data_IF_011851483397
#
_entry.id   IF_011851483397
#
_cell.length_a   1.000
_cell.length_b   1.000
_cell.length_c   1.000
_cell.angle_alpha   90.00
_cell.angle_beta   90.00
_cell.angle_gamma   90.00
#
_symmetry.space_group_name_H-M   'P 1'
#
loop_
_entity.id
_entity.type
_entity.pdbx_description
1 polymer ?
#
# COMPACT_ATOMS: atom_id res chain seq x y z
N UNK A 1 -1.52 0.70 37.26
CA UNK A 1 -0.86 -0.75 36.48
C UNK A 1 -2.07 -0.89 35.62
N UNK A 2 -2.18 -0.28 34.66
CA UNK A 2 -2.97 -0.73 33.66
C UNK A 2 -2.74 -0.92 31.81
N UNK A 3 -1.04 -1.47 31.92
CA UNK A 3 -0.58 -0.96 30.56
C UNK A 3 0.04 -2.32 30.41
N UNK A 4 -1.31 -3.61 30.53
CA UNK A 4 -1.28 -4.73 30.20
C UNK A 4 -2.40 -5.13 29.49
N UNK A 5 -2.82 -5.87 28.42
CA UNK A 5 -3.83 -6.64 27.59
C UNK A 5 -4.86 -6.78 28.81
N UNK A 6 -4.05 -8.04 29.50
CA UNK A 6 -4.76 -8.39 30.44
C UNK A 6 -5.51 -8.07 31.64
N UNK A 7 -4.84 -6.57 31.76
CA UNK A 7 -5.53 -5.27 32.45
C UNK A 7 -6.34 -5.10 32.26
N UNK A 8 -6.68 -4.79 31.10
CA UNK A 8 -7.61 -3.89 30.51
C UNK A 8 -9.09 -5.12 30.17
N UNK A 9 -8.42 -6.71 30.22
CA UNK A 9 -9.46 -7.83 30.25
C UNK A 9 -10.02 -7.92 31.40
N UNK A 10 -9.34 -7.77 32.73
CA UNK A 10 -9.79 -8.06 34.04
C UNK A 10 -10.84 -6.56 34.98
N UNK A 11 -10.10 -5.72 34.21
CA UNK A 11 -11.29 -4.13 34.24
C UNK A 11 -12.48 -4.38 33.90
N UNK A 12 -12.42 -4.56 32.36
CA UNK A 12 -14.06 -5.03 32.01
C UNK A 12 -14.75 -6.18 32.36
N UNK A 13 -13.80 -6.84 32.50
CA UNK A 13 -14.80 -8.15 33.16
C UNK A 13 -15.22 -7.71 34.83
N UNK A 14 -14.37 -7.15 35.41
CA UNK A 14 -14.85 -6.29 36.70
C UNK A 14 -16.08 -5.28 36.38
N UNK A 15 -16.49 -4.19 35.71
CA UNK A 15 -17.40 -3.75 35.51
C UNK A 15 -18.28 -4.21 34.68
N UNK A 16 -18.75 -5.57 33.74
CA UNK A 16 -19.53 -6.13 33.40
C UNK A 16 -20.00 -6.89 35.09
N UNK A 17 -18.88 -7.50 35.26
CA UNK A 17 -19.44 -8.26 36.46
C UNK A 17 -20.38 -7.51 37.82
N UNK A 18 -19.88 -6.35 38.00
CA UNK A 18 -20.69 -5.39 38.79
C UNK A 18 -21.56 -4.68 38.28
N UNK A 19 -21.91 -4.76 37.02
CA UNK A 19 -23.59 -4.38 36.61
C UNK A 19 -24.58 -5.71 36.40
N UNK A 20 -24.14 -7.14 35.98
CA UNK A 20 -24.87 -7.77 36.22
C UNK A 20 -25.00 -8.21 37.67
N UNK A 21 -24.57 -7.88 38.41
CA UNK A 21 -24.90 -8.01 40.18
C UNK A 21 -25.92 -6.84 40.52
N UNK A 22 -25.78 -5.39 39.82
CA UNK A 22 -26.82 -4.99 39.91
C UNK A 22 -27.95 -4.95 38.98
N UNK A 23 -27.73 -5.07 38.44
CA UNK A 23 -29.50 -5.93 37.45
C UNK A 23 -29.73 -6.63 38.08
N UNK A 24 -29.02 -7.82 38.48
CA UNK A 24 -29.93 -9.02 39.43
C UNK A 24 -30.54 -8.69 40.65
N UNK A 25 -30.10 -7.64 41.32
CA UNK A 25 -30.39 -6.70 42.54
C UNK A 25 -31.79 -6.51 42.18
N UNK A 26 -31.65 -5.74 40.58
CA UNK A 26 -32.97 -4.61 40.13
C UNK A 26 -33.82 -5.33 40.15
N UNK A 27 -33.62 -6.44 39.96
CA UNK A 27 -34.75 -8.04 39.42
C UNK A 27 -35.54 -8.36 40.54
N UNK A 28 -34.40 -8.64 41.20
CA UNK A 28 -34.87 -9.67 42.96
C UNK A 28 -35.58 -8.71 44.04
N UNK A 29 -34.73 -7.23 43.92
CA UNK A 29 -35.24 -6.26 45.21
C UNK A 29 -36.29 -5.39 44.32
N UNK A 30 -37.57 -4.92 44.93
CA UNK A 30 -38.58 -3.92 44.81
C UNK A 30 -37.95 -2.48 45.83
N UNK A 31 -37.56 -1.78 44.74
CA UNK A 31 -37.50 -0.35 45.59
C UNK A 31 -35.88 0.16 46.07
N UNK A 32 -35.29 -1.39 45.79
CA UNK A 32 -33.29 -0.69 46.46
C UNK A 32 -32.66 0.21 45.28
N UNK A 33 -32.84 -0.55 43.96
CA UNK A 33 -32.30 0.35 42.86
C UNK A 33 -33.65 0.60 41.96
N UNK A 34 -33.33 1.94 41.24
CA UNK A 34 -33.66 2.67 40.31
C UNK A 34 -33.11 2.12 38.94
N UNK A 35 -33.72 1.79 37.79
CA UNK A 35 -33.55 1.75 36.51
C UNK A 35 -32.47 3.08 36.25
N UNK A 36 -33.06 4.13 36.13
CA UNK A 36 -32.73 5.66 35.92
C UNK A 36 -30.90 5.76 36.53
N UNK A 37 -30.84 5.14 37.92
CA UNK A 37 -29.88 4.89 38.68
C UNK A 37 -28.26 3.95 37.61
N UNK A 38 -29.13 3.63 37.67
CA UNK A 38 -28.16 2.31 37.04
C UNK A 38 -27.78 2.52 35.32
N UNK A 39 -28.98 3.15 34.65
CA UNK A 39 -28.53 4.21 33.22
C UNK A 39 -27.31 5.09 33.74
N UNK A 40 -27.58 5.85 34.81
CA UNK A 40 -26.18 7.25 34.88
C UNK A 40 -25.09 6.44 35.49
N UNK A 41 -25.03 5.52 36.47
CA UNK A 41 -24.00 4.71 36.82
C UNK A 41 -23.29 3.85 35.32
N UNK A 42 -23.96 3.57 34.15
CA UNK A 42 -22.91 3.23 33.33
C UNK A 42 -22.77 4.20 32.06
N UNK A 43 -23.56 5.32 32.32
CA UNK A 43 -22.82 6.13 31.30
C UNK A 43 -21.70 6.70 31.97
N UNK A 44 -21.57 7.05 33.12
CA UNK A 44 -20.66 7.09 34.13
C UNK A 44 -18.93 6.62 33.86
N UNK A 45 -19.72 4.94 33.60
CA UNK A 45 -18.32 3.93 33.58
C UNK A 45 -18.01 3.84 32.26
N UNK A 46 -18.96 4.23 31.18
CA UNK A 46 -18.75 4.28 29.50
C UNK A 46 -17.65 5.66 29.51
N UNK A 47 -17.70 6.52 30.17
CA UNK A 47 -17.19 7.66 29.43
C UNK A 47 -15.66 7.73 30.27
N UNK A 48 -15.40 7.21 31.87
CA UNK A 48 -14.18 6.36 31.69
C UNK A 48 -13.87 5.25 31.37
N UNK A 49 -14.62 4.29 30.77
CA UNK A 49 -13.83 3.54 29.74
C UNK A 49 -13.14 4.17 28.33
N UNK A 50 -14.11 5.25 27.72
CA UNK A 50 -13.81 5.76 26.41
C UNK A 50 -12.79 6.65 26.81
N UNK A 51 -12.29 7.60 27.51
CA UNK A 51 -11.14 8.26 28.31
C UNK A 51 -10.11 7.31 28.32
N UNK A 52 -10.29 6.14 29.27
CA UNK A 52 -9.27 5.29 29.30
C UNK A 52 -8.62 4.86 28.04
N UNK A 53 -9.59 4.15 27.09
CA UNK A 53 -9.34 3.61 26.01
C UNK A 53 -8.41 4.10 25.32
N UNK A 54 -9.18 5.59 25.07
CA UNK A 54 -8.59 7.00 23.55
C UNK A 54 -7.12 7.32 24.33
N UNK A 55 -6.95 7.33 25.83
CA UNK A 55 -5.57 7.40 26.29
C UNK A 55 -4.67 6.44 25.73
N UNK A 56 -5.14 4.91 25.69
CA UNK A 56 -4.21 4.19 25.33
C UNK A 56 -3.95 3.78 23.82
N UNK A 57 -5.43 3.80 23.05
CA UNK A 57 -5.14 4.17 21.85
C UNK A 57 -4.15 4.77 20.99
N UNK A 58 -4.17 5.67 21.52
CA UNK A 58 -3.13 7.07 21.26
C UNK A 58 -1.27 6.91 21.35
N UNK A 59 -1.16 5.72 22.29
CA UNK A 59 0.25 5.14 22.74
C UNK A 59 0.55 3.99 21.59
N UNK A 60 -0.85 3.15 21.05
CA UNK A 60 -0.35 2.21 20.71
C UNK A 60 0.10 2.11 19.17
N UNK A 61 1.14 1.73 18.74
CA UNK A 61 1.86 1.56 17.58
C UNK A 61 2.08 -0.12 17.10
N UNK A 62 1.03 -1.45 17.59
CA UNK A 62 1.23 -2.11 17.23
C UNK A 62 -0.02 -2.16 16.68
N UNK A 63 -0.24 -2.86 15.32
CA UNK A 63 -1.40 -3.85 14.81
C UNK A 63 -2.11 -4.53 15.69
N UNK A 64 -1.31 -5.50 16.20
CA UNK A 64 -2.01 -6.43 16.99
C UNK A 64 -2.88 -6.21 17.97
N UNK A 65 -2.34 -5.56 19.08
CA UNK A 65 -2.59 -5.02 19.99
C UNK A 65 -3.86 -4.62 19.89
N UNK A 66 -3.99 -3.27 18.78
CA UNK A 66 -5.24 -2.55 18.47
C UNK A 66 -6.11 -3.67 18.08
N UNK A 67 -5.98 -4.80 17.31
CA UNK A 67 -7.10 -5.60 17.23
C UNK A 67 -7.72 -6.55 18.28
N UNK A 68 -6.93 -6.56 19.21
CA UNK A 68 -7.24 -7.66 20.56
C UNK A 68 -7.82 -6.74 21.59
N UNK A 69 -7.71 -5.20 21.50
CA UNK A 69 -8.32 -4.15 22.09
C UNK A 69 -9.87 -3.75 21.25
N UNK A 70 -9.55 -3.89 20.36
CA UNK A 70 -11.24 -3.80 19.23
C UNK A 70 -12.08 -5.05 19.57
N UNK A 71 -11.59 -6.20 20.13
CA UNK A 71 -12.35 -7.54 20.17
C UNK A 71 -12.71 -7.59 21.34
N UNK A 72 -11.83 -6.75 22.74
CA UNK A 72 -12.63 -6.72 23.60
C UNK A 72 -13.57 -5.87 23.84
N UNK A 73 -13.43 -4.76 22.76
CA UNK A 73 -14.30 -3.43 23.02
C UNK A 73 -15.88 -4.04 22.41
N UNK A 74 -15.96 -4.54 21.58
CA UNK A 74 -16.61 -5.51 20.69
C UNK A 74 -17.28 -6.70 21.54
N UNK A 75 -16.83 -7.45 22.26
CA UNK A 75 -17.70 -8.23 23.42
C UNK A 75 -18.06 -7.46 24.72
N UNK A 76 -17.92 -6.31 24.74
CA UNK A 76 -18.37 -5.34 25.63
C UNK A 76 -20.03 -5.29 25.37
N UNK A 77 -20.43 -4.49 24.64
CA UNK A 77 -21.99 -4.35 23.64
C UNK A 77 -22.29 -5.82 23.90
N UNK A 78 -21.81 -6.76 23.27
CA UNK A 78 -22.52 -8.40 22.68
C UNK A 78 -22.71 -8.64 24.11
N UNK A 79 -22.17 -8.81 25.19
CA UNK A 79 -22.82 -9.51 26.38
C UNK A 79 -23.87 -8.80 27.05
N UNK A 80 -23.66 -7.09 26.51
CA UNK A 80 -24.80 -6.15 27.20
C UNK A 80 -26.30 -6.07 26.23
N UNK A 81 -25.81 -6.72 25.20
CA UNK A 81 -26.97 -7.31 24.41
C UNK A 81 -27.97 -8.03 24.66
N UNK A 82 -26.84 -9.17 24.90
CA UNK A 82 -27.34 -11.00 25.59
C UNK A 82 -28.61 -10.62 26.58
N UNK A 83 -27.99 -10.16 27.46
CA UNK A 83 -28.87 -10.16 28.82
C UNK A 83 -29.78 -8.48 28.64
N UNK A 84 -29.98 -8.40 27.50
CA UNK A 84 -31.57 -8.05 27.37
C UNK A 84 -31.74 -6.58 28.12
N UNK A 85 -30.31 -6.03 28.12
CA UNK A 85 -30.10 -4.68 29.22
C UNK A 85 -30.69 -3.59 28.54
N UNK A 86 -30.91 -3.07 27.10
CA UNK A 86 -30.97 -2.05 26.41
C UNK A 86 -30.52 -0.59 26.52
N UNK A 87 -29.13 -0.78 26.98
CA UNK A 87 -28.16 0.72 27.12
C UNK A 87 -27.43 0.74 25.94
N UNK A 88 -27.53 2.05 25.82
CA UNK A 88 -27.53 2.99 24.74
C UNK A 88 -25.45 2.45 24.43
N UNK A 89 -25.14 1.84 23.61
CA UNK A 89 -23.99 1.79 23.06
C UNK A 89 -23.56 2.78 21.65
N UNK A 90 -23.89 3.41 21.33
CA UNK A 90 -23.99 3.92 20.24
C UNK A 90 -22.32 4.86 20.70
N UNK A 91 -21.93 5.43 21.84
CA UNK A 91 -20.80 5.93 22.17
C UNK A 91 -19.35 4.88 22.14
N UNK A 92 -19.73 3.86 22.19
CA UNK A 92 -18.32 2.46 21.91
C UNK A 92 -18.69 2.41 20.61
N UNK A 93 -19.70 2.35 19.41
CA UNK A 93 -19.08 2.11 18.09
C UNK A 93 -18.62 3.53 17.44
N UNK A 94 -18.93 5.00 18.20
CA UNK A 94 -17.92 5.79 17.76
C UNK A 94 -16.52 5.61 17.86
N UNK A 95 -16.16 5.50 19.31
CA UNK A 95 -14.89 4.90 19.24
C UNK A 95 -13.84 3.82 18.70
N UNK A 96 -14.61 2.41 18.06
CA UNK A 96 -14.40 1.93 17.94
C UNK A 96 -14.08 2.61 15.84
N UNK A 97 -15.00 3.31 15.47
CA UNK A 97 -14.39 4.35 14.35
C UNK A 97 -13.44 4.97 14.55
N UNK A 98 -13.03 5.68 15.35
CA UNK A 98 -12.05 6.67 16.20
C UNK A 98 -10.68 5.49 16.07
N UNK A 99 -10.94 4.33 17.00
CA UNK A 99 -9.70 3.03 16.32
C UNK A 99 -9.71 3.03 15.46
N UNK A 100 -10.18 2.68 14.41
CA UNK A 100 -10.13 2.43 13.39
C UNK A 100 -8.92 3.27 12.14
N UNK A 101 -9.07 4.60 12.40
CA UNK A 101 -8.60 5.72 11.73
C UNK A 101 -6.97 5.61 12.12
N UNK A 102 -7.15 5.48 13.59
CA UNK A 102 -5.52 5.19 14.16
C UNK A 102 -5.11 3.89 13.47
N UNK A 103 -5.92 2.76 13.56
CA UNK A 103 -5.29 1.81 13.09
C UNK A 103 -4.87 1.41 11.52
N UNK A 104 -5.23 2.29 10.68
CA UNK A 104 -5.04 2.84 9.82
C UNK A 104 -3.96 3.31 9.21
N UNK A 105 -4.31 4.12 9.99
CA UNK A 105 -2.67 5.53 10.16
C UNK A 105 -0.93 4.48 10.27
N UNK A 106 -1.72 3.61 11.85
CA UNK A 106 -0.75 2.48 12.29
C UNK A 106 0.06 1.75 10.83
N UNK A 107 -1.41 0.68 10.37
CA UNK A 107 -0.92 0.07 8.86
C UNK A 107 -0.09 0.83 7.60
N UNK A 108 -0.51 1.87 7.48
CA UNK A 108 0.08 2.65 6.29
C UNK A 108 1.94 2.85 6.79
N UNK A 109 1.89 3.12 8.23
CA UNK A 109 3.32 3.74 8.60
C UNK A 109 4.04 2.50 8.36
N UNK A 110 3.86 1.05 8.93
CA UNK A 110 4.02 -0.07 8.75
C UNK A 110 4.50 -0.44 7.43
N UNK A 111 3.21 -0.13 6.70
CA UNK A 111 3.75 -0.76 4.96
C UNK A 111 4.95 0.47 3.89
N UNK A 112 5.16 1.67 4.46
CA UNK A 112 5.83 2.37 4.74
C UNK A 112 7.03 1.97 4.78
N UNK A 113 7.28 1.19 5.69
CA UNK A 113 8.81 0.48 6.00
C UNK A 113 8.82 -0.46 4.76
N UNK A 114 8.23 -1.24 4.90
CA UNK A 114 7.82 -2.73 4.37
C UNK A 114 8.64 -2.38 2.60
N UNK A 115 7.61 -1.05 2.11
CA UNK A 115 7.55 -0.72 0.62
C UNK A 115 8.88 -0.30 0.58
N UNK A 116 9.36 0.44 1.68
CA UNK A 116 11.06 1.40 1.24
C UNK A 116 11.90 -0.04 1.57
N UNK A 117 12.00 -0.78 2.46
CA UNK A 117 12.49 -2.37 2.50
C UNK A 117 12.44 -3.19 0.67
N UNK A 118 11.65 -3.75 0.19
CA UNK A 118 11.62 -3.78 -0.77
C UNK A 118 12.20 -3.39 -1.99
N UNK A 119 12.00 -1.82 -1.91
CA UNK A 119 12.45 -1.38 -2.74
C UNK A 119 14.04 -0.52 -2.71
N UNK A 120 14.68 -0.87 -1.21
CA UNK A 120 16.12 -0.81 -0.96
C UNK A 120 16.36 -2.06 -1.06
N UNK A 121 16.07 -3.33 -1.31
CA UNK A 121 16.79 -4.83 -1.88
C UNK A 121 16.67 -4.90 -3.09
N UNK A 122 15.61 -4.43 -3.79
CA UNK A 122 15.26 -4.82 -5.41
C UNK A 122 16.64 -4.43 -6.28
N UNK A 123 16.66 -5.49 -7.27
CA UNK A 123 17.97 -5.32 -8.25
C UNK A 123 17.47 -4.71 -9.11
N UNK A 124 16.22 -4.04 -9.77
CA UNK A 124 15.96 -3.53 -10.41
C UNK A 124 16.59 -4.06 -11.98
N UNK A 125 16.32 -5.36 -11.93
CA UNK A 125 16.23 -6.44 -13.33
C UNK A 125 15.26 -7.51 -13.19
N UNK A 126 14.71 -7.28 -14.70
CA UNK A 126 13.96 -8.56 -15.46
C UNK A 126 14.44 -9.80 -14.65
N UNK A 127 13.36 -10.63 -13.81
CA UNK A 127 13.54 -11.61 -13.31
C UNK A 127 13.74 -12.42 -14.18
N UNK A 128 15.10 -13.44 -14.37
CA UNK A 128 15.13 -14.88 -15.11
C UNK A 128 14.64 -16.21 -14.45
N UNK A 129 13.61 -16.45 -15.33
CA UNK A 129 12.84 -17.91 -15.24
C UNK A 129 13.35 -18.86 -15.77
N UNK A 130 14.49 -19.53 -15.01
CA UNK A 130 15.31 -21.25 -15.61
C UNK A 130 14.18 -22.23 -15.55
N UNK A 131 13.01 -22.62 -14.54
CA UNK A 131 12.16 -23.42 -14.67
C UNK A 131 10.84 -23.37 -14.69
N UNK A 132 10.14 -24.07 -14.97
CA UNK A 132 8.69 -24.15 -14.87
C UNK A 132 7.90 -23.78 -13.47
N UNK A 133 8.03 -24.32 -12.55
CA UNK A 133 7.95 -24.48 -11.41
C UNK A 133 8.16 -22.95 -10.65
N UNK A 134 9.55 -22.46 -10.87
CA UNK A 134 9.37 -20.62 -10.60
C UNK A 134 8.46 -19.67 -11.52
N UNK A 135 8.22 -20.02 -12.58
CA UNK A 135 7.24 -19.13 -13.63
C UNK A 135 5.78 -19.78 -13.14
N UNK A 136 5.20 -21.13 -12.39
CA UNK A 136 4.17 -21.00 -11.98
C UNK A 136 4.05 -20.46 -10.23
N UNK A 137 5.07 -20.13 -9.51
CA UNK A 137 5.31 -19.81 -8.44
C UNK A 137 4.90 -17.81 -8.56
N UNK A 138 5.66 -17.44 -9.53
CA UNK A 138 5.47 -16.12 -9.85
C UNK A 138 3.70 -15.79 -10.60
N UNK A 139 2.97 -16.77 -11.31
CA UNK A 139 2.43 -16.33 -11.62
C UNK A 139 0.86 -16.60 -10.39
N UNK A 140 1.01 -17.50 -9.42
CA UNK A 140 0.27 -17.90 -8.48
C UNK A 140 0.44 -16.40 -7.78
N UNK A 141 1.74 -15.71 -7.47
CA UNK A 141 1.37 -14.71 -6.30
C UNK A 141 1.27 -13.40 -7.35
N UNK A 142 1.41 -13.51 -9.01
CA UNK A 142 0.95 -11.80 -9.57
C UNK A 142 0.22 -12.25 -10.88
N UNK A 143 -0.73 -11.86 -10.77
CA UNK A 143 -1.65 -12.38 -12.15
C UNK A 143 -1.22 -11.67 -13.38
N UNK A 144 -0.38 -12.64 -13.86
CA UNK A 144 0.73 -12.08 -15.09
C UNK A 144 -0.43 -12.19 -16.54
N UNK A 145 -0.71 -11.37 -16.82
CA UNK A 145 -1.37 -11.26 -18.36
C UNK A 145 -0.26 -11.11 -19.57
N UNK A 146 0.06 -12.31 -20.28
CA UNK A 146 1.19 -12.37 -21.06
C UNK A 146 1.11 -13.39 -21.94
N UNK A 147 0.94 -13.70 -22.75
CA UNK A 147 -0.23 -14.90 -23.35
C UNK A 147 1.25 -15.68 -24.89
N UNK A 148 1.96 -14.26 -25.12
CA UNK A 148 3.36 -14.14 -25.29
C UNK A 148 4.69 -15.12 -24.89
N UNK A 149 4.58 -14.54 -23.80
CA UNK A 149 5.63 -15.39 -22.62
C UNK A 149 5.55 -16.86 -22.30
N UNK A 150 4.15 -16.79 -22.16
CA UNK A 150 3.72 -18.47 -22.24
C UNK A 150 4.14 -19.30 -22.97
N UNK A 151 4.12 -18.93 -24.48
CA UNK A 151 4.93 -19.75 -25.27
C UNK A 151 5.98 -19.58 -25.44
N UNK A 152 6.95 -18.68 -25.24
CA UNK A 152 8.61 -19.24 -25.29
C UNK A 152 8.96 -20.59 -24.48
N UNK A 153 10.10 -20.82 -25.00
CA UNK A 153 10.73 -21.78 -24.10
C UNK A 153 11.87 -21.26 -23.16
N UNK A 154 11.77 -22.28 -22.41
CA UNK A 154 13.01 -21.74 -20.55
C UNK A 154 14.48 -21.48 -21.63
N UNK A 155 15.07 -20.52 -20.85
CA UNK A 155 14.64 -19.62 -19.74
C UNK A 155 13.92 -18.69 -20.31
N UNK A 156 13.21 -18.23 -19.33
CA UNK A 156 12.01 -17.07 -19.73
C UNK A 156 12.97 -15.58 -18.91
N UNK A 157 12.24 -14.73 -19.30
CA UNK A 157 13.12 -13.06 -17.98
C UNK A 157 11.75 -12.58 -18.64
N UNK A 158 11.16 -12.29 -16.67
CA UNK A 158 9.87 -12.08 -16.84
C UNK A 158 10.22 -9.98 -16.80
N UNK A 159 9.40 -9.44 -17.57
CA UNK A 159 9.90 -7.84 -18.11
C UNK A 159 9.97 -7.17 -16.02
N UNK A 160 9.69 -7.75 -15.64
CA UNK A 160 9.45 -6.64 -14.34
C UNK A 160 10.16 -7.53 -13.44
N UNK A 161 10.96 -6.43 -12.15
CA UNK A 161 11.61 -6.38 -11.21
C UNK A 161 10.72 -7.69 -9.96
N UNK A 162 11.52 -8.28 -9.20
CA UNK A 162 11.17 -8.55 -7.63
C UNK A 162 10.43 -7.51 -7.09
N UNK A 163 10.41 -6.12 -7.42
CA UNK A 163 9.51 -5.44 -6.31
C UNK A 163 8.38 -5.61 -7.08
N UNK A 164 7.83 -6.05 -8.32
CA UNK A 164 6.36 -5.78 -8.90
C UNK A 164 5.58 -7.00 -7.80
N UNK A 165 5.93 -8.65 -7.60
CA UNK A 165 5.24 -9.75 -7.20
C UNK A 165 5.29 -9.34 -5.82
N UNK A 166 6.34 -8.40 -5.26
CA UNK A 166 6.92 -8.38 -3.76
C UNK A 166 5.58 -7.01 -3.21
N UNK A 167 5.37 -6.08 -4.12
CA UNK A 167 4.88 -4.83 -3.49
C UNK A 167 3.14 -5.78 -3.66
N UNK A 168 2.61 -6.29 -5.08
CA UNK A 168 1.03 -6.89 -5.02
C UNK A 168 0.55 -8.28 -3.90
N UNK A 169 1.77 -8.61 -3.50
CA UNK A 169 1.96 -9.61 -2.49
C UNK A 169 1.15 -8.12 -1.03
N UNK A 170 2.37 -7.61 -0.63
CA UNK A 170 2.37 -6.98 0.48
C UNK A 170 0.79 -6.21 0.16
N UNK A 171 0.17 -5.63 -1.05
CA UNK A 171 -1.00 -4.80 -1.17
C UNK A 171 -2.38 -6.12 -0.77
N UNK A 172 -2.04 -7.41 -1.13
CA UNK A 172 -3.02 -8.36 -0.50
C UNK A 172 -2.93 -8.66 0.44
N UNK A 173 -1.91 -8.54 1.74
CA UNK A 173 -1.57 -8.75 2.90
C UNK A 173 -2.38 -7.37 3.64
N UNK A 174 -2.47 -5.82 3.44
CA UNK A 174 -3.16 -4.90 3.66
C UNK A 174 -4.81 -4.97 3.52
N UNK A 175 -4.97 -5.58 2.62
CA UNK A 175 -6.22 -5.73 2.34
C UNK A 175 -6.99 -6.77 3.26
N UNK A 176 -6.28 -7.74 3.43
CA UNK A 176 -6.75 -8.77 4.24
C UNK A 176 -6.50 -7.94 6.26
N UNK A 177 -5.42 -7.23 6.35
CA UNK A 177 -4.97 -6.92 7.49
C UNK A 177 -6.47 -5.74 7.81
N UNK A 178 -6.89 -4.87 6.89
CA UNK A 178 -8.27 -4.18 6.77
C UNK A 178 -9.94 -5.03 6.94
N UNK A 179 -9.49 -6.22 6.17
CA UNK A 179 -10.55 -7.15 5.98
C UNK A 179 -10.66 -7.80 7.89
N UNK A 180 -9.75 -7.89 8.22
CA UNK A 180 -9.67 -8.59 9.80
C UNK A 180 -10.15 -7.06 10.81
N UNK A 181 -9.80 -5.91 10.51
CA UNK A 181 -10.36 -5.20 11.32
C UNK A 181 -11.75 -5.10 11.23
N UNK A 182 -12.51 -5.25 10.28
CA UNK A 182 -13.85 -4.72 9.52
C UNK A 182 -14.71 -5.94 10.29
N UNK A 183 -14.06 -7.08 10.83
CA UNK A 183 -14.92 -8.77 11.15
C UNK A 183 -15.56 -8.15 12.78
N UNK A 184 -16.66 -8.49 13.15
CA UNK A 184 -17.29 -8.10 14.32
C UNK A 184 -17.84 -7.08 14.33
N UNK A 185 -17.62 -5.70 13.31
CA UNK A 185 -18.22 -4.47 13.60
C UNK A 185 -19.60 -4.10 13.14
N UNK A 186 -20.32 -5.65 13.02
CA UNK A 186 -21.60 -5.36 12.36
C UNK A 186 -22.11 -4.59 11.14
N UNK A 187 -21.00 -4.48 10.40
CA UNK A 187 -20.93 -3.50 9.37
C UNK A 187 -21.82 -4.64 8.17
N UNK A 188 -22.61 -3.70 7.38
CA UNK A 188 -22.93 -3.87 6.38
C UNK A 188 -21.54 -4.64 5.18
N UNK A 189 -21.81 -5.39 4.40
CA UNK A 189 -20.70 -6.02 3.11
C UNK A 189 -20.66 -4.59 2.14
N UNK A 190 -21.28 -3.05 2.23
CA UNK A 190 -21.36 -2.22 1.39
C UNK A 190 -20.20 -1.43 2.01
N UNK A 191 -20.42 -1.21 3.68
CA UNK A 191 -19.63 -0.74 4.47
C UNK A 191 -18.28 -0.61 4.67
N UNK A 192 -18.04 -1.76 4.65
CA UNK A 192 -16.53 -2.78 4.45
C UNK A 192 -16.01 -3.21 3.38
N UNK A 193 -16.70 -2.82 2.02
CA UNK A 193 -16.20 -2.76 0.89
C UNK A 193 -15.47 -1.77 0.12
N UNK A 194 -16.33 -0.48 0.77
CA UNK A 194 -15.80 1.21 0.62
C UNK A 194 -14.90 1.46 1.00
N UNK A 195 -15.09 0.73 2.94
CA UNK A 195 -13.69 1.34 3.97
C UNK A 195 -12.60 0.37 2.72
N UNK A 196 -12.35 -0.56 2.66
CA UNK A 196 -11.35 -1.48 2.03
C UNK A 196 -10.73 -0.61 1.00
N UNK A 197 -11.81 -0.17 0.06
CA UNK A 197 -11.41 0.58 -1.17
C UNK A 197 -10.73 1.97 -0.58
N UNK A 198 -11.36 2.58 -0.02
CA UNK A 198 -10.89 3.95 0.62
C UNK A 198 -8.99 3.92 1.22
N UNK A 199 -9.05 2.75 2.20
CA UNK A 199 -7.99 2.52 3.01
C UNK A 199 -6.96 1.90 1.99
N UNK A 200 -7.31 1.31 1.00
CA UNK A 200 -6.68 0.76 -0.36
C UNK A 200 -5.74 2.19 -0.98
N UNK A 201 -6.68 2.79 -1.57
CA UNK A 201 -6.49 4.04 -2.27
C UNK A 201 -5.43 4.76 -1.55
N UNK A 202 -5.47 4.98 -0.04
CA UNK A 202 -4.53 5.64 0.33
C UNK A 202 -3.80 5.26 0.56
N UNK A 203 -3.23 3.53 0.74
CA UNK A 203 -1.75 3.51 0.37
C UNK A 203 -1.06 3.21 -0.58
N UNK A 204 -2.28 3.39 -1.55
CA UNK A 204 -1.52 4.17 -2.96
C UNK A 204 -0.91 5.06 -3.20
N UNK A 205 -2.19 5.88 -2.93
CA UNK A 205 -1.76 7.49 -3.22
C UNK A 205 -0.43 8.19 -2.46
N UNK A 206 -0.61 7.30 -1.22
CA UNK A 206 0.44 8.04 -0.10
C UNK A 206 1.40 7.60 -0.28
N UNK A 207 1.51 6.20 0.42
CA UNK A 207 2.46 5.19 0.66
C UNK A 207 3.33 4.80 -0.69
N UNK A 208 2.85 4.36 -1.23
CA UNK A 208 3.33 4.00 -2.72
C UNK A 208 3.82 5.09 -3.25
N UNK A 209 2.84 5.89 -3.39
CA UNK A 209 3.92 7.01 -4.31
C UNK A 209 5.06 7.91 -3.48
N UNK A 210 4.91 8.01 -2.11
CA UNK A 210 6.19 8.32 -1.85
C UNK A 210 7.53 7.23 -1.58
N UNK A 211 7.26 6.14 -1.81
CA UNK A 211 8.03 5.31 -2.09
C UNK A 211 8.96 4.80 -3.25
N UNK A 212 7.62 5.55 -4.71
CA UNK A 212 8.48 5.46 -5.82
C UNK A 212 9.14 6.57 -5.93
N UNK A 213 8.60 7.60 -5.48
CA UNK A 213 9.18 9.39 -5.57
C UNK A 213 10.79 9.18 -5.27
N UNK A 214 10.43 8.37 -3.39
CA UNK A 214 12.23 8.57 -3.22
C UNK A 214 12.67 7.49 -3.55
N UNK A 215 12.23 6.30 -4.16
CA UNK A 215 13.51 5.58 -5.22
C UNK A 215 13.61 6.21 -7.05
N UNK A 216 13.20 7.05 -7.45
CA UNK A 216 13.18 7.61 -8.09
C UNK A 216 14.27 9.03 -7.75
N UNK A 217 14.42 9.60 -6.81
CA UNK A 217 15.16 10.48 -6.37
C UNK A 217 16.45 10.04 -6.27
N UNK A 218 16.56 8.58 -5.71
CA UNK A 218 17.65 8.18 -4.99
C UNK A 218 18.74 8.68 -6.07
N UNK A 219 19.78 9.21 -5.68
CA UNK A 219 21.15 10.05 -6.57
C UNK A 219 22.05 8.99 -7.47
N UNK A 220 21.76 7.45 -6.57
CA UNK A 220 23.00 6.29 -6.99
C UNK A 220 21.87 5.64 -8.20
N UNK A 221 20.57 6.21 -8.90
CA UNK A 221 19.87 5.45 -9.85
C UNK A 221 20.14 5.21 -10.96
N UNK A 222 20.67 4.56 -11.71
CA UNK A 222 21.03 4.71 -13.65
C UNK A 222 19.86 4.66 -14.13
N UNK A 223 19.74 5.13 -15.41
CA UNK A 223 18.77 4.94 -16.41
C UNK A 223 18.17 4.27 -16.65
N UNK A 224 19.10 2.78 -16.89
CA UNK A 224 18.09 1.34 -16.76
C UNK A 224 17.39 0.70 -15.75
N UNK A 225 17.84 1.21 -14.29
CA UNK A 225 16.83 1.12 -13.03
C UNK A 225 15.79 2.03 -13.49
N UNK A 226 15.93 3.39 -13.82
CA UNK A 226 14.59 4.25 -13.98
C UNK A 226 13.65 3.58 -14.80
N UNK A 227 14.32 3.06 -15.98
CA UNK A 227 13.45 2.08 -16.98
C UNK A 227 12.61 1.03 -15.96
N UNK A 228 13.23 0.36 -15.52
CA UNK A 228 12.82 -0.85 -14.83
C UNK A 228 11.69 -0.27 -14.00
N UNK A 229 11.78 1.06 -13.46
CA UNK A 229 10.70 1.63 -12.50
C UNK A 229 9.57 1.74 -13.27
N UNK A 230 9.55 2.39 -14.44
CA UNK A 230 8.86 2.59 -15.63
C UNK A 230 7.91 1.52 -15.77
N UNK A 231 9.10 0.35 -16.24
CA UNK A 231 7.95 -1.00 -16.76
C UNK A 231 7.06 -1.95 -15.38
N UNK A 232 7.85 -1.38 -14.10
CA UNK A 232 7.46 -2.09 -12.95
C UNK A 232 5.76 -1.95 -12.48
N UNK A 233 6.23 -0.49 -12.58
CA UNK A 233 4.58 0.45 -12.89
C UNK A 233 4.08 0.25 -13.76
N UNK A 234 3.76 0.20 -14.19
CA UNK A 234 3.19 -0.09 -15.70
C UNK A 234 2.23 -1.34 -15.51
N UNK A 235 3.13 -2.86 -15.07
CA UNK A 235 2.39 -3.68 -14.51
C UNK A 235 1.70 -3.63 -13.22
N UNK A 236 2.11 -2.28 -12.16
CA UNK A 236 0.93 -2.49 -11.18
C UNK A 236 0.02 -1.52 -11.73
N UNK A 237 -0.22 -0.73 -12.48
CA UNK A 237 -0.84 -0.57 -12.85
C UNK A 237 -2.07 -0.97 -13.42
N UNK A 238 -1.70 -2.42 -14.36
CA UNK A 238 -2.39 -3.17 -14.60
C UNK A 238 -2.93 -3.95 -13.52
N UNK A 239 -2.14 -4.70 -12.76
CA UNK A 239 -2.48 -5.13 -11.40
C UNK A 239 -3.59 -4.47 -10.77
N UNK A 240 -4.19 -3.53 -10.60
CA UNK A 240 -4.49 -3.06 -9.74
C UNK A 240 -6.12 -3.10 -10.28
N UNK A 241 -6.42 -3.84 -11.47
CA UNK A 241 -8.02 -4.40 -12.03
C UNK A 241 -8.16 -5.46 -11.35
N UNK A 242 -6.83 -6.37 -11.19
CA UNK A 242 -6.99 -7.53 -10.46
C UNK A 242 -6.87 -7.27 -8.80
N UNK A 243 -6.46 -6.50 -8.14
CA UNK A 243 -6.78 -5.81 -6.77
C UNK A 243 -8.88 -5.47 -6.68
N UNK A 244 -9.44 -4.39 -7.44
CA UNK A 244 -10.60 -4.32 -7.95
C UNK A 244 -11.26 -5.93 -7.54
N UNK A 245 -10.88 -6.69 -8.72
CA UNK A 245 -11.30 -8.05 -8.59
C UNK A 245 -11.69 -8.88 -7.24
N UNK A 246 -10.29 -9.28 -6.44
CA UNK A 246 -10.30 -9.53 -5.07
C UNK A 246 -10.85 -8.84 -4.24
N UNK A 247 -11.13 -7.61 -4.26
CA UNK A 247 -11.87 -6.77 -3.21
C UNK A 247 -13.57 -6.92 -3.34
N UNK A 248 -13.72 -7.19 -4.32
CA UNK A 248 -14.94 -7.54 -4.74
C UNK A 248 -15.23 -8.78 -4.21
N UNK A 249 -14.64 -10.11 -4.55
CA UNK A 249 -14.98 -11.26 -4.37
C UNK A 249 -14.57 -11.99 -2.91
N UNK A 250 -13.46 -10.95 -2.15
CA UNK A 250 -14.10 -11.21 -1.20
C UNK A 250 -14.91 -10.62 -0.25
N UNK A 251 -15.80 -9.46 -0.66
CA UNK A 251 -16.78 -8.81 -0.10
C UNK A 251 -18.04 -8.97 -0.64
N UNK A 252 -17.83 -10.22 -1.87
CA UNK A 252 -19.49 -10.62 -2.21
C UNK A 252 -20.28 -9.33 -2.93
N UNK A 253 -19.49 -8.57 -3.10
CA UNK A 253 -20.36 -6.87 -3.62
C UNK A 253 -19.87 -7.26 -5.07
N UNK A 254 -20.83 -7.28 -6.55
CA UNK A 254 -20.67 -6.96 -7.76
C UNK A 254 -19.54 -5.90 -7.77
N UNK A 255 -18.78 -5.90 -8.75
CA UNK A 255 -18.10 -4.61 -9.49
C UNK A 255 -18.99 -3.56 -10.02
N UNK A 256 -20.09 -4.01 -10.44
CA UNK A 256 -20.79 -3.01 -10.91
C UNK A 256 -21.85 -2.14 -10.38
N UNK A 257 -21.73 -2.29 -9.12
CA UNK A 257 -22.81 -1.38 -8.73
C UNK A 257 -22.23 0.06 -8.64
N UNK A 258 -22.93 0.83 -9.16
CA UNK A 258 -22.98 2.01 -9.61
C UNK A 258 -22.44 3.14 -8.52
N UNK A 259 -21.85 2.75 -6.94
CA UNK A 259 -21.53 3.32 -6.42
C UNK A 259 -19.75 2.96 -6.16
N UNK A 260 -19.46 1.56 -6.35
CA UNK A 260 -18.12 1.37 -6.20
C UNK A 260 -16.64 2.35 -6.39
N UNK A 261 -16.23 2.89 -5.25
CA UNK A 261 -15.24 3.28 -5.47
C UNK A 261 -14.23 3.10 -6.38
N UNK A 262 -14.11 3.48 -7.44
CA UNK A 262 -13.11 2.68 -8.30
C UNK A 262 -10.98 3.10 -7.46
N UNK A 263 -10.27 2.17 -7.72
CA UNK A 263 -8.82 2.11 -7.02
C UNK A 263 -8.22 3.51 -8.24
N UNK A 264 -7.92 4.36 -6.88
CA UNK A 264 -7.26 5.62 -7.84
C UNK A 264 -5.44 5.06 -8.09
N UNK A 265 -5.22 4.12 -8.07
CA UNK A 265 -3.89 3.36 -8.48
C UNK A 265 -2.99 3.95 -9.71
N UNK A 266 -4.31 3.89 -10.41
CA UNK A 266 -3.80 4.61 -12.06
C UNK A 266 -3.57 5.67 -11.91
N UNK A 267 -4.01 6.77 -11.42
CA UNK A 267 -3.22 7.92 -11.70
C UNK A 267 -1.97 8.00 -10.82
N UNK A 268 -1.64 7.30 -9.59
CA UNK A 268 -0.54 7.39 -8.38
C UNK A 268 0.63 6.50 -9.24
N UNK A 269 0.55 5.43 -10.31
CA UNK A 269 1.44 5.05 -10.84
C UNK A 269 1.49 5.85 -12.29
N UNK A 270 0.70 6.76 -13.02
CA UNK A 270 0.48 7.31 -14.30
C UNK A 270 1.69 8.84 -13.54
N UNK A 271 1.57 9.13 -12.24
CA UNK A 271 2.19 10.64 -11.76
C UNK A 271 3.93 9.62 -11.57
N UNK A 272 3.93 8.76 -10.71
CA UNK A 272 5.57 8.21 -10.88
C UNK A 272 5.92 8.10 -12.07
N UNK A 273 5.13 7.49 -13.36
CA UNK A 273 5.75 7.49 -14.57
C UNK A 273 6.63 8.92 -15.04
N UNK A 274 5.65 9.34 -15.06
CA UNK A 274 5.88 10.81 -15.45
C UNK A 274 7.36 11.75 -14.71
N UNK A 275 6.82 11.46 -13.11
CA UNK A 275 8.68 11.85 -12.80
C UNK A 275 9.77 10.90 -13.03
N UNK A 276 9.24 9.54 -13.06
CA UNK A 276 10.86 8.73 -13.08
C UNK A 276 10.73 9.44 -14.90
N UNK A 277 10.36 9.54 -15.70
CA UNK A 277 10.71 9.85 -17.48
C UNK A 277 11.32 11.20 -17.07
N UNK A 278 10.84 12.17 -16.27
CA UNK A 278 11.31 13.34 -16.43
C UNK A 278 13.04 13.44 -15.73
N UNK A 279 13.03 12.55 -14.83
CA UNK A 279 14.16 12.30 -14.46
C UNK A 279 15.66 11.45 -15.55
N UNK A 280 15.00 10.73 -15.95
CA UNK A 280 15.13 9.83 -16.96
C UNK A 280 15.91 11.03 -18.26
N UNK A 281 14.77 11.88 -18.81
CA UNK A 281 15.85 13.02 -19.55
C UNK A 281 16.71 14.06 -18.94
N UNK A 282 16.30 14.69 -17.46
CA UNK A 282 17.31 15.46 -16.65
C UNK A 282 18.81 14.35 -16.49
N UNK A 283 18.83 13.34 -16.18
CA UNK A 283 19.79 12.63 -16.13
C UNK A 283 20.55 12.23 -17.71
N UNK A 284 19.97 11.82 -18.50
CA UNK A 284 20.25 11.58 -20.31
C UNK A 284 21.18 13.29 -20.80
N UNK A 285 20.17 14.45 -20.44
CA UNK A 285 21.00 15.57 -20.43
C UNK A 285 22.12 15.92 -19.53
N UNK A 286 22.35 15.88 -18.49
CA UNK A 286 23.19 16.08 -17.47
C UNK A 286 24.92 15.11 -18.43
N UNK A 287 24.05 13.98 -18.58
CA UNK A 287 25.21 12.88 -19.11
C UNK A 287 25.95 13.04 -20.41
N UNK A 288 25.12 14.25 -21.39
CA UNK A 288 25.43 14.49 -22.37
C UNK A 288 26.16 15.75 -22.08
N UNK A 289 25.56 16.90 -21.26
CA UNK A 289 26.59 17.91 -20.90
C UNK A 289 27.98 17.64 -20.47
N UNK A 290 28.19 16.02 -19.89
CA UNK A 290 29.31 15.80 -19.38
C UNK A 290 30.55 15.65 -20.22
N UNK A 291 29.63 14.49 -21.73
CA UNK A 291 30.54 14.57 -22.48
C UNK A 291 30.76 15.62 -23.38
N UNK A 292 29.79 16.70 -23.68
CA UNK A 292 30.23 17.95 -24.26
C UNK A 292 31.35 18.90 -23.27
N UNK A 293 31.57 18.95 -22.00
CA UNK A 293 32.45 19.42 -21.56
C UNK A 293 33.76 18.63 -21.85
N UNK A 294 34.03 17.18 -22.25
CA UNK A 294 35.60 16.48 -22.79
C UNK A 294 35.49 17.34 -23.95
N UNK A 295 35.12 17.99 -24.94
CA UNK A 295 35.24 18.59 -25.80
C UNK A 295 36.80 19.74 -25.67
N UNK A 296 37.64 19.69 -26.19
CA UNK A 296 38.66 20.36 -26.39
C UNK A 296 38.85 20.91 -27.78
N UNK A 297 38.50 21.68 -27.88
CA UNK A 297 38.57 22.22 -29.87
C UNK A 297 39.76 23.50 -29.89
N UNK A 298 40.87 22.55 -30.37
CA UNK A 298 42.26 23.64 -31.17
C UNK A 298 41.29 24.14 -32.61
N UNK A 299 40.40 25.12 -32.53
CA UNK A 299 40.07 25.65 -33.27
C UNK A 299 41.12 26.08 -34.64
N UNK A 300 42.24 26.04 -34.35
CA UNK A 300 43.83 26.48 -34.86
C UNK A 300 44.11 25.45 -35.53
N UNK A 301 43.87 24.71 -35.15
CA UNK A 301 45.07 22.59 -36.07
C UNK A 301 44.76 22.92 -37.13
N UNK A 302 45.72 22.96 -38.03
CA UNK A 302 45.95 22.85 -39.14
C UNK A 302 45.38 21.67 -39.67
N UNK A 303 44.74 21.28 -40.75
CA UNK A 303 43.81 19.66 -40.97
C UNK A 303 45.51 18.99 -41.67
N UNK A 304 45.93 18.31 -40.87
CA UNK A 304 47.09 17.55 -41.11
C UNK A 304 46.54 16.57 -42.15
N UNK A 305 47.10 16.57 -43.41
CA UNK A 305 46.40 15.79 -44.85
C UNK A 305 46.44 14.13 -44.59
N UNK A 306 45.28 13.97 -45.17
CA UNK A 306 45.07 12.51 -45.88
C UNK A 306 44.43 12.03 -44.99
N UNK A 307 44.38 12.22 -43.31
CA UNK A 307 43.57 10.81 -42.34
C UNK A 307 42.27 11.49 -42.85
N UNK A 308 41.27 10.07 -42.51
CA UNK A 308 39.44 9.96 -42.26
C UNK A 308 39.15 11.27 -41.88
N UNK A 309 38.25 11.82 -42.31
CA UNK A 309 37.25 12.68 -41.67
C UNK A 309 36.85 11.68 -39.82
N UNK A 310 37.54 11.55 -38.96
CA UNK A 310 37.10 10.83 -38.17
C UNK A 310 36.65 11.83 -37.07
N UNK A 311 35.08 11.36 -36.62
CA UNK A 311 34.53 12.36 -35.81
C UNK A 311 35.76 12.30 -34.43
N UNK A 312 35.47 13.48 -33.78
CA UNK A 312 36.10 13.86 -32.10
C UNK A 312 36.04 12.31 -31.09
N UNK A 313 37.00 11.65 -30.57
CA UNK A 313 36.73 10.34 -29.72
C UNK A 313 35.39 10.59 -28.72
N UNK A 314 35.42 11.53 -27.77
CA UNK A 314 34.05 11.94 -27.44
C UNK A 314 32.66 12.40 -27.86
N UNK A 315 32.50 12.46 -29.71
CA UNK A 315 31.47 11.88 -29.92
C UNK A 315 30.97 10.59 -30.37
N UNK A 316 32.43 9.90 -30.30
CA UNK A 316 32.00 8.67 -30.63
C UNK A 316 31.71 7.65 -29.61
N UNK A 317 32.17 7.99 -28.25
CA UNK A 317 31.91 8.03 -26.91
C UNK A 317 30.42 8.23 -26.60
N UNK A 318 30.08 9.06 -26.81
CA UNK A 318 28.68 9.50 -26.87
C UNK A 318 27.58 8.94 -27.61
N UNK A 319 27.64 8.68 -28.98
CA UNK A 319 26.97 7.86 -29.58
C UNK A 319 26.64 6.62 -29.32
N UNK A 320 28.03 6.32 -29.26
CA UNK A 320 27.84 4.56 -28.30
C UNK A 320 27.51 4.49 -27.14
N UNK A 321 26.97 5.52 -26.31
CA UNK A 321 26.31 5.53 -24.86
C UNK A 321 25.26 5.78 -24.92
N UNK A 322 24.61 6.70 -26.10
CA UNK A 322 23.32 7.12 -26.52
C UNK A 322 22.80 5.62 -27.68
N UNK A 323 23.57 4.73 -28.42
CA UNK A 323 23.35 3.54 -28.73
C UNK A 323 23.12 2.43 -27.41
N UNK A 324 23.75 2.78 -26.60
CA UNK A 324 23.74 1.55 -25.55
C UNK A 324 22.18 2.00 -24.75
N UNK A 325 21.78 3.66 -24.47
CA UNK A 325 21.17 3.66 -23.62
C UNK A 325 19.67 2.94 -24.26
N UNK A 326 19.71 4.11 -25.40
CA UNK A 326 18.33 3.77 -26.20
C UNK A 326 18.08 2.03 -26.58
N UNK A 327 19.41 1.10 -26.71
CA UNK A 327 18.62 0.01 -26.50
C UNK A 327 18.23 -0.67 -25.17
N UNK A 328 18.50 -0.22 -24.56
CA UNK A 328 17.85 -0.07 -23.18
C UNK A 328 16.05 0.27 -23.20
N UNK A 329 16.15 1.09 -23.95
CA UNK A 329 14.59 1.87 -24.07
C UNK A 329 13.55 0.83 -25.36
N UNK A 330 14.36 0.57 -25.80
CA UNK A 330 13.80 -0.42 -26.76
C UNK A 330 12.58 -1.66 -26.17
N UNK A 331 12.69 -1.47 -25.11
CA UNK A 331 12.06 -2.59 -23.95
C UNK A 331 11.15 -2.25 -23.18
N UNK A 332 11.09 -0.49 -23.48
CA UNK A 332 9.88 0.07 -22.68
C UNK A 332 8.53 -0.49 -23.39
N UNK A 333 7.26 -0.93 -22.71
CA UNK A 333 6.43 -1.07 -23.73
C UNK A 333 5.64 0.11 -24.32
N UNK A 334 5.47 0.40 -25.63
CA UNK A 334 5.23 1.22 -26.54
C UNK A 334 3.61 2.08 -26.37
N UNK A 335 3.86 3.11 -25.00
CA UNK A 335 2.68 3.84 -24.60
C UNK A 335 2.27 3.87 -25.96
N UNK A 336 1.01 3.63 -25.83
CA UNK A 336 0.17 3.85 -27.33
C UNK A 336 -0.10 5.47 -27.37
N UNK A 337 0.44 6.46 -27.08
CA UNK A 337 0.59 8.04 -26.78
C UNK A 337 1.25 8.51 -27.68
N UNK A 338 1.51 8.48 -29.03
CA UNK A 338 1.62 10.17 -29.48
C UNK A 338 2.83 10.91 -29.25
N UNK A 339 3.32 10.99 -28.78
CA UNK A 339 3.83 12.35 -27.69
C UNK A 339 5.27 12.15 -27.88
N UNK A 340 6.50 11.50 -28.52
CA UNK A 340 7.96 11.35 -28.46
C UNK A 340 8.27 11.66 -29.81
N UNK A 341 7.33 11.66 -31.09
CA UNK A 341 8.20 11.88 -32.36
C UNK A 341 7.75 13.71 -32.25
N UNK A 342 7.59 14.64 -32.04
CA UNK A 342 7.51 15.98 -31.80
C UNK A 342 8.01 16.73 -30.78
N UNK A 343 9.49 16.59 -30.86
CA UNK A 343 10.24 17.92 -30.86
C UNK A 343 11.68 17.48 -30.97
#
# INVERSE_FOLDING_TARGET
>A
QHETLEGYRRYFNQIVGFFVVEDHVLHTTQGLVNRAYVEELWELALSKIIAALRTHSSYCDDPDLVLDLKNLIVLLPTLCRSDGYGFPVSQLFDMLLEMREQYGEILLKRWNITFRQVLDQDNYSPIPVSTEDEFRHYTSQFPLQDPELEKLPFPKKLPFSEFVPKVYCQLKEFIYACLKYSEDLHLSSTEVDDMIRKSTNLLLTRTLSHCLQYGIKKKNVGLAELVQVIINTTHLEQSCHFLEEFISNITNIPPDTVNATKLYGMSTFKDARHAAEAEIYTSLNTKIDQFLQLADYDWMAAVQGGGALTASDYLIDLIAFLKSTFSVFTNLPVSNNTTLQEK
#
